data_IF_326032752947
#
_entry.id   IF_326032752947
#
_cell.length_a   1.000
_cell.length_b   1.000
_cell.length_c   1.000
_cell.angle_alpha   90.00
_cell.angle_beta   90.00
_cell.angle_gamma   90.00
#
_symmetry.space_group_name_H-M   'P 1'
#
loop_
_entity.id
_entity.type
_entity.pdbx_description
1 polymer ?
#
# COMPACT_ATOMS: atom_id res chain seq x y z
N UNK A 1 -8.08 -9.96 6.06
CA UNK A 1 -7.45 -10.79 5.10
C UNK A 1 -7.88 -10.71 3.38
N UNK A 2 -8.67 -10.30 2.75
CA UNK A 2 -9.15 -10.50 1.71
C UNK A 2 -8.41 -9.54 0.72
N UNK A 3 -8.73 -8.41 1.03
CA UNK A 3 -8.24 -7.32 0.08
C UNK A 3 -6.80 -7.71 -0.14
N UNK A 4 -5.60 -7.86 0.22
CA UNK A 4 -4.65 -8.19 -0.06
C UNK A 4 -4.30 -9.21 -1.15
N UNK A 5 -5.02 -10.08 -0.42
CA UNK A 5 -4.79 -11.82 -1.26
C UNK A 5 -5.13 -11.16 -3.17
N UNK A 6 -6.80 -10.74 -3.16
CA UNK A 6 -7.16 -10.60 -4.05
C UNK A 6 -5.82 -9.26 -4.96
N UNK A 7 -5.07 -8.51 -4.26
CA UNK A 7 -3.88 -7.36 -4.92
C UNK A 7 -2.74 -7.88 -5.16
N UNK A 8 -2.82 -9.08 -4.66
CA UNK A 8 -1.07 -10.08 -5.02
C UNK A 8 -1.54 -11.24 -5.63
N UNK A 9 -3.24 -11.37 -6.11
CA UNK A 9 -3.52 -12.76 -7.08
C UNK A 9 -3.78 -11.97 -8.57
N UNK A 10 -4.18 -10.39 -8.24
CA UNK A 10 -3.96 -9.45 -9.70
C UNK A 10 -2.53 -8.73 -9.86
N UNK A 11 -1.89 -8.92 -9.51
CA UNK A 11 -0.30 -8.46 -9.52
C UNK A 11 0.44 -9.84 -10.23
N UNK A 12 0.37 -10.88 -9.35
CA UNK A 12 0.42 -12.28 -10.25
C UNK A 12 -0.20 -12.92 -11.55
N UNK A 13 -1.02 -12.52 -12.16
CA UNK A 13 -2.03 -12.39 -13.36
C UNK A 13 -1.52 -11.56 -14.42
N UNK A 14 -0.30 -9.89 -13.74
CA UNK A 14 -0.01 -8.91 -15.00
C UNK A 14 1.36 -9.41 -14.36
N UNK A 15 2.49 -10.14 -14.19
CA UNK A 15 3.68 -10.88 -14.22
C UNK A 15 3.79 -11.41 -15.38
N UNK A 16 4.76 -10.96 -16.46
CA UNK A 16 4.98 -12.26 -17.53
C UNK A 16 7.04 -12.72 -17.19
N UNK A 17 6.83 -13.95 -17.37
CA UNK A 17 8.29 -14.31 -17.24
C UNK A 17 9.07 -13.70 -18.58
N UNK A 18 8.92 -13.41 -19.52
CA UNK A 18 9.13 -13.04 -20.41
C UNK A 18 9.38 -11.12 -20.91
N UNK A 19 9.14 -10.81 -19.72
CA UNK A 19 9.08 -8.92 -19.76
C UNK A 19 10.18 -9.03 -18.92
N UNK A 20 10.90 -7.82 -18.98
CA UNK A 20 12.04 -6.91 -18.51
C UNK A 20 11.39 -6.74 -17.25
N UNK A 21 12.21 -7.03 -15.63
CA UNK A 21 11.60 -6.77 -14.09
C UNK A 21 10.99 -5.15 -14.30
N UNK A 22 11.60 -4.56 -14.96
CA UNK A 22 10.98 -3.07 -15.34
C UNK A 22 9.58 -2.55 -15.28
N UNK A 23 8.93 -3.64 -16.11
CA UNK A 23 7.63 -3.79 -17.20
C UNK A 23 6.98 -4.30 -15.95
N UNK A 24 7.28 -5.18 -15.66
CA UNK A 24 6.53 -5.88 -14.19
C UNK A 24 6.41 -5.15 -13.38
N UNK A 25 7.43 -4.48 -12.57
CA UNK A 25 7.41 -3.52 -11.60
C UNK A 25 6.19 -2.46 -12.13
N UNK A 26 6.48 -2.09 -12.99
CA UNK A 26 5.34 -0.78 -13.63
C UNK A 26 3.57 -1.30 -13.55
N UNK A 27 3.84 -2.79 -14.06
CA UNK A 27 2.32 -3.62 -13.85
C UNK A 27 2.01 -3.64 -12.29
N UNK A 28 2.89 -3.85 -11.02
CA UNK A 28 2.55 -4.00 -9.90
C UNK A 28 2.31 -2.74 -9.49
N UNK A 29 2.70 -1.31 -10.27
CA UNK A 29 2.78 0.03 -9.87
C UNK A 29 1.04 0.49 -9.94
N UNK A 30 0.72 0.35 -11.35
CA UNK A 30 -0.54 0.36 -11.80
C UNK A 30 -1.72 -0.20 -11.22
N UNK A 31 -1.39 -1.37 -10.82
CA UNK A 31 -2.18 -2.19 -10.21
C UNK A 31 -2.80 -1.99 -8.45
N UNK A 32 -1.28 -1.44 -7.81
CA UNK A 32 -1.34 -0.42 -6.93
C UNK A 32 -1.94 0.79 -6.55
N UNK A 33 -1.83 1.18 -7.73
CA UNK A 33 -3.01 2.60 -7.54
C UNK A 33 -4.53 2.70 -7.95
N UNK A 34 -4.67 1.20 -9.24
CA UNK A 34 -5.95 1.07 -9.02
C UNK A 34 -6.70 0.48 -8.09
N UNK A 35 -5.89 -0.02 -7.00
CA UNK A 35 -6.77 -0.67 -6.24
C UNK A 35 -6.74 -0.15 -4.97
N UNK A 36 -5.91 1.28 -4.91
CA UNK A 36 -5.92 1.91 -3.62
C UNK A 36 -6.77 3.28 -4.21
N UNK A 37 -7.48 3.23 -5.68
CA UNK A 37 -7.80 4.57 -5.85
C UNK A 37 -8.87 5.46 -5.08
N UNK A 38 -9.33 5.63 -4.38
CA UNK A 38 -10.14 5.77 -3.49
C UNK A 38 -9.32 6.98 -2.38
N UNK A 39 -7.82 6.76 -2.08
CA UNK A 39 -7.05 8.03 -1.69
C UNK A 39 -6.19 8.25 -2.57
N UNK A 40 -5.72 9.68 -2.49
CA UNK A 40 -4.70 10.21 -3.45
C UNK A 40 -3.76 9.47 -4.60
N UNK A 41 -3.59 9.98 -5.40
CA UNK A 41 -2.45 9.10 -6.12
C UNK A 41 -1.30 9.77 -5.60
N UNK A 42 -0.80 10.70 -5.23
CA UNK A 42 0.65 11.61 -5.20
C UNK A 42 0.87 10.85 -3.35
N UNK A 43 -0.01 10.65 -2.93
CA UNK A 43 0.43 10.00 -1.62
C UNK A 43 0.49 8.90 -1.67
N UNK A 44 -0.44 8.01 -2.67
CA UNK A 44 0.19 6.26 -2.90
C UNK A 44 1.47 6.23 -3.96
N UNK A 45 1.77 7.33 -4.48
CA UNK A 45 3.38 7.29 -4.93
C UNK A 45 4.14 7.28 -4.35
N UNK A 46 4.21 7.91 -3.04
CA UNK A 46 5.33 8.00 -2.20
C UNK A 46 5.16 6.75 -1.95
N UNK A 47 4.24 6.32 -1.00
CA UNK A 47 4.10 4.87 -0.52
C UNK A 47 4.78 3.83 -1.56
N UNK A 48 4.54 3.61 -2.51
CA UNK A 48 5.14 2.84 -3.76
C UNK A 48 6.49 2.97 -3.90
N UNK A 49 7.16 4.11 -4.03
CA UNK A 49 8.79 4.35 -4.36
C UNK A 49 9.21 3.97 -2.89
N UNK A 50 8.70 4.42 -2.12
CA UNK A 50 9.08 4.25 -0.41
C UNK A 50 9.61 2.56 -0.20
N UNK A 51 8.65 1.84 -0.95
CA UNK A 51 8.64 0.66 -0.69
C UNK A 51 9.71 -0.40 -2.05
N UNK A 52 9.58 0.50 -2.89
CA UNK A 52 10.18 -0.12 -4.29
C UNK A 52 11.72 1.06 -4.07
N UNK A 53 12.44 1.25 -3.57
CA UNK A 53 13.54 1.91 -3.33
C UNK A 53 14.48 1.34 -2.52
N UNK A 54 13.74 0.49 -0.89
CA UNK A 54 13.80 -0.03 -0.17
C UNK A 54 13.55 -1.50 0.00
N UNK A 55 13.72 -2.06 -1.86
CA UNK A 55 13.47 -3.39 -2.18
C UNK A 55 14.76 -4.11 -2.59
N UNK A 56 15.21 -5.19 -2.13
CA UNK A 56 16.14 -5.97 -2.77
C UNK A 56 15.76 -6.57 -4.16
N UNK A 57 15.39 -6.06 -5.08
CA UNK A 57 14.99 -6.92 -6.25
C UNK A 57 15.48 -8.81 -6.49
N UNK A 58 16.94 -8.78 -5.98
CA UNK A 58 17.45 -10.38 -5.99
C UNK A 58 16.79 -11.11 -5.06
N UNK A 59 15.70 -10.54 -4.28
CA UNK A 59 14.65 -11.59 -3.34
C UNK A 59 13.25 -11.65 -4.97
N UNK A 60 13.42 -11.00 -5.78
CA UNK A 60 12.62 -11.42 -6.91
C UNK A 60 11.32 -11.01 -6.65
N UNK A 61 10.70 -10.35 -8.18
CA UNK A 61 9.44 -9.94 -7.79
C UNK A 61 8.32 -10.45 -6.97
N UNK A 62 7.58 -11.33 -6.65
CA UNK A 62 6.83 -11.39 -5.87
C UNK A 62 7.37 -11.54 -4.65
N UNK A 63 8.30 -11.30 -4.22
CA UNK A 63 8.43 -10.85 -3.14
C UNK A 63 8.27 -9.62 -2.84
N UNK A 64 8.85 -9.03 -3.55
CA UNK A 64 8.44 -7.30 -3.95
C UNK A 64 6.62 -7.39 -3.54
N UNK A 65 5.82 -7.97 -4.31
CA UNK A 65 4.08 -7.82 -3.88
C UNK A 65 4.14 -8.10 -2.90
N UNK A 66 4.77 -9.24 -1.98
CA UNK A 66 4.13 -9.58 -0.70
C UNK A 66 4.78 -8.57 0.80
N UNK A 67 5.55 -7.77 -0.04
CA UNK A 67 5.91 -6.29 0.88
C UNK A 67 4.71 -5.52 1.12
N UNK A 68 3.82 -5.12 -0.01
CA UNK A 68 2.60 -4.68 0.03
C UNK A 68 1.37 -4.75 1.02
N UNK A 69 1.64 -6.33 1.58
CA UNK A 69 0.34 -6.58 2.04
C UNK A 69 -0.25 -6.09 3.03
N UNK A 70 0.88 -5.38 4.20
CA UNK A 70 0.42 -4.78 4.90
C UNK A 70 0.41 -3.53 5.26
N UNK A 71 0.11 -2.84 4.33
CA UNK A 71 -0.32 -1.21 4.06
C UNK A 71 -0.98 -1.70 3.14
N UNK A 72 -1.45 -2.44 2.36
CA UNK A 72 -2.38 -2.78 1.79
C UNK A 72 -3.99 -3.21 3.03
N UNK A 73 -3.46 -3.86 3.45
CA UNK A 73 -4.07 -4.59 4.90
C UNK A 73 -4.95 -3.08 5.02
N UNK A 74 -3.84 -2.27 5.29
CA UNK A 74 -4.03 -1.05 6.54
C UNK A 74 -5.00 -0.06 5.95
N UNK A 75 -4.34 0.25 4.90
CA UNK A 75 -5.18 0.73 4.10
C UNK A 75 -6.77 0.62 3.79
N UNK A 76 -6.63 -0.68 3.81
CA UNK A 76 -8.35 -1.54 3.62
C UNK A 76 -9.14 -1.73 4.85
N UNK A 77 -8.58 -0.97 5.94
CA UNK A 77 -9.51 -1.47 7.02
C UNK A 77 -9.10 -2.55 7.58
N UNK A 78 -8.21 -3.39 7.14
CA UNK A 78 -8.42 -5.12 7.51
C UNK A 78 -7.25 -5.25 8.63
N UNK A 79 -7.67 -6.04 9.90
CA UNK A 79 -6.65 -6.43 10.80
C UNK A 79 -5.43 -6.54 9.85
N UNK A 80 -4.26 -6.02 10.87
CA UNK A 80 -3.00 -6.02 10.70
C UNK A 80 -2.01 -6.66 11.61
N UNK A 81 -1.51 -7.56 11.62
CA UNK A 81 -0.50 -8.19 12.56
C UNK A 81 0.78 -8.05 12.11
N UNK A 82 1.75 -6.87 11.80
CA UNK A 82 2.85 -6.15 11.49
C UNK A 82 2.93 -4.74 11.71
N UNK A 83 4.26 -4.67 12.94
CA UNK A 83 4.67 -3.61 12.88
C UNK A 83 5.33 -2.63 12.10
N UNK A 84 4.64 -1.70 12.03
CA UNK A 84 5.23 -0.18 10.93
C UNK A 84 6.18 0.29 12.02
N UNK A 85 7.31 0.37 11.17
CA UNK A 85 8.54 1.47 11.51
C UNK A 85 7.68 2.35 11.28
N UNK A 86 8.77 3.90 12.03
CA UNK A 86 8.61 4.94 11.75
C UNK A 86 8.36 5.88 10.78
N UNK A 87 9.10 5.61 9.70
CA UNK A 87 8.78 5.94 8.16
C UNK A 87 7.28 5.64 7.10
N UNK A 88 7.31 4.42 7.46
CA UNK A 88 6.13 3.72 7.25
C UNK A 88 4.68 4.65 8.00
N UNK A 89 4.75 4.47 8.89
CA UNK A 89 4.04 5.94 9.99
C UNK A 89 3.73 6.39 9.42
N UNK A 90 4.72 7.85 8.88
CA UNK A 90 4.50 8.68 8.40
C UNK A 90 3.56 8.91 7.02
N UNK A 91 4.17 7.88 6.20
CA UNK A 91 3.94 8.00 4.45
C UNK A 91 2.04 7.65 5.41
N UNK A 92 1.84 6.60 6.06
CA UNK A 92 0.37 6.59 6.51
C UNK A 92 -0.24 8.04 6.81
N UNK A 93 0.28 8.81 7.23
CA UNK A 93 -0.40 10.15 8.06
C UNK A 93 -0.60 10.88 6.70
N UNK A 94 0.69 10.76 5.54
CA UNK A 94 0.09 11.51 4.72
C UNK A 94 -0.53 11.20 3.52
N UNK A 95 -1.28 9.98 3.39
CA UNK A 95 -2.12 8.76 2.68
C UNK A 95 -3.43 9.91 3.46
N UNK A 96 -3.09 9.89 4.98
CA UNK A 96 -4.38 10.75 5.95
C UNK A 96 -4.94 11.93 5.74
N UNK A 97 -3.86 12.53 5.51
CA UNK A 97 -4.22 13.49 5.28
C UNK A 97 -4.51 14.67 4.35
N UNK A 98 -3.81 14.24 3.21
CA UNK A 98 -4.31 14.04 1.30
C UNK A 98 -5.24 13.49 1.56
N UNK A 99 -6.28 12.71 2.25
CA UNK A 99 -7.59 12.29 2.01
C UNK A 99 -8.68 12.26 2.34
N UNK A 100 -8.00 13.31 3.72
CA UNK A 100 -9.08 13.86 4.92
C UNK A 100 -10.28 14.62 4.12
N UNK A 101 -9.67 15.50 3.27
CA UNK A 101 -10.99 16.15 2.30
C UNK A 101 -11.98 15.43 1.04
N UNK A 102 -11.50 14.23 1.31
CA UNK A 102 -12.64 13.65 0.01
C UNK A 102 -12.79 12.67 0.67
N UNK A 103 -13.03 12.05 1.44
CA UNK A 103 -13.57 10.64 2.37
C UNK A 103 -14.60 11.40 3.16
N UNK A 104 -15.63 10.55 2.94
CA UNK A 104 -17.00 10.38 3.95
C UNK A 104 -16.63 10.60 5.55
N UNK A 105 -17.51 11.43 6.12
CA UNK A 105 -17.27 11.06 7.31
C UNK A 105 -17.22 9.71 8.66
N UNK A 106 -17.86 8.76 7.98
CA UNK A 106 -17.81 8.04 8.54
C UNK A 106 -16.58 6.89 8.36
N UNK A 107 -16.16 7.06 6.87
CA UNK A 107 -14.67 6.39 6.46
C UNK A 107 -13.66 7.09 7.17
N UNK A 108 -13.74 8.51 6.93
CA UNK A 108 -12.44 9.20 7.64
C UNK A 108 -12.39 8.93 9.40
N UNK A 109 -13.70 9.12 9.95
CA UNK A 109 -13.93 8.31 11.72
C UNK A 109 -12.94 6.65 11.52
N UNK A 110 -13.26 6.22 10.67
CA UNK A 110 -12.80 4.58 11.15
C UNK A 110 -11.34 4.96 10.59
N UNK A 111 -10.92 5.63 9.75
CA UNK A 111 -9.55 5.13 9.01
C UNK A 111 -8.52 6.35 10.26
N UNK A 112 -9.14 7.05 11.16
CA UNK A 112 -8.72 8.05 12.04
C UNK A 112 -8.50 6.80 13.21
N UNK A 113 -9.52 6.39 13.55
CA UNK A 113 -9.12 4.62 14.75
C UNK A 113 -8.10 4.83 14.27
N UNK A 114 -7.43 4.25 13.10
CA UNK A 114 -6.93 2.87 12.35
C UNK A 114 -5.32 3.69 12.79
N UNK A 115 -5.54 4.84 12.80
CA UNK A 115 -4.16 5.33 12.80
C UNK A 115 -3.74 5.69 13.81
N UNK A 116 -4.81 5.83 14.96
CA UNK A 116 -4.60 6.05 16.82
C UNK A 116 -4.09 4.85 17.22
N UNK A 117 -4.48 3.37 16.44
CA UNK A 117 -4.07 2.10 16.80
C UNK A 117 -2.80 2.04 16.21
N UNK A 118 -2.02 2.95 15.22
CA UNK A 118 -0.46 2.79 15.45
C UNK A 118 0.13 3.32 16.32
N UNK A 119 0.03 3.96 17.18
CA UNK A 119 0.46 4.69 18.21
C UNK A 119 1.40 6.11 18.04
N UNK A 120 1.29 6.42 16.76
CA UNK A 120 1.73 7.73 16.13
C UNK A 120 1.59 8.59 16.86
N UNK A 121 -0.04 9.45 17.18
CA UNK A 121 -0.41 10.06 18.34
C UNK A 121 -0.45 9.72 19.68
N UNK A 122 0.09 9.87 20.42
CA UNK A 122 0.60 10.00 21.79
C UNK A 122 -0.26 11.32 22.44
#
# INVERSE_FOLDING_TARGET
>A
MLQSQFFVKRCKRCISKDEVLVNNVKNVENIFYDFLKIFDKKSLECIFNYYYENFDFDEGIYAFIDKFIPIINFLSLEVVDYEFNIDEKKLILEVFDSSACTFKADKLSEFARAIVSLGILN
#
